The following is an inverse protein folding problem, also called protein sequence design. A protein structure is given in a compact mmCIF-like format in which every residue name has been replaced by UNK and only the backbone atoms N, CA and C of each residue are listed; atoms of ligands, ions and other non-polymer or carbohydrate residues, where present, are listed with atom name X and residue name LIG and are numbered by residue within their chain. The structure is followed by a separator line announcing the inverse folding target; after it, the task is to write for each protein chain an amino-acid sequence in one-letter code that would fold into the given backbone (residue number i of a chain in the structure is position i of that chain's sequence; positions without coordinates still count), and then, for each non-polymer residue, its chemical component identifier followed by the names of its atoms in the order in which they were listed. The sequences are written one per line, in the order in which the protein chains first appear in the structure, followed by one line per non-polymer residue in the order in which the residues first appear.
data_IF_097570658506
#
_entry.id   IF_097570658506
#
_cell.length_a   1.000
_cell.length_b   1.000
_cell.length_c   1.000
_cell.angle_alpha   90.00
_cell.angle_beta   90.00
_cell.angle_gamma   90.00
#
_symmetry.space_group_name_H-M   'P 1'
#
loop_
_entity.id
_entity.type
_entity.pdbx_description
1 polymer ?
#
# COMPACT_ATOMS: atom_id res chain seq x y z
N UNK A 1 -39.21 -14.68 7.78
CA UNK A 1 -39.22 -13.06 6.80
C UNK A 1 -38.04 -12.45 7.68
N UNK A 2 -38.15 -12.18 8.87
CA UNK A 2 -36.96 -11.45 9.54
C UNK A 2 -35.64 -11.80 9.27
N UNK A 3 -35.54 -13.39 9.48
CA UNK A 3 -33.49 -13.54 9.27
C UNK A 3 -33.11 -13.48 7.83
N UNK A 4 -34.57 -13.57 7.21
CA UNK A 4 -33.48 -12.97 5.56
C UNK A 4 -33.82 -11.60 5.44
N UNK A 5 -34.28 -10.66 5.71
CA UNK A 5 -33.84 -9.06 6.15
C UNK A 5 -32.36 -8.64 6.77
N UNK A 6 -32.64 -9.61 7.16
CA UNK A 6 -31.39 -9.42 8.75
C UNK A 6 -30.20 -9.46 7.96
N UNK A 7 -30.13 -11.00 7.18
CA UNK A 7 -28.77 -11.43 5.98
C UNK A 7 -28.67 -10.49 5.45
N UNK A 8 -29.65 -9.85 4.34
CA UNK A 8 -29.30 -8.99 3.06
C UNK A 8 -28.49 -7.49 3.78
N UNK A 9 -29.16 -7.15 5.06
CA UNK A 9 -28.75 -6.06 5.51
C UNK A 9 -26.93 -6.13 5.74
N UNK A 10 -26.89 -7.39 6.75
CA UNK A 10 -25.41 -8.06 7.06
C UNK A 10 -24.52 -8.07 5.51
N UNK A 11 -25.03 -8.59 4.74
CA UNK A 11 -24.15 -8.42 3.22
C UNK A 11 -24.01 -7.09 2.93
N UNK A 12 -24.97 -6.25 2.81
CA UNK A 12 -24.92 -4.83 2.18
C UNK A 12 -23.92 -3.97 3.12
N UNK A 13 -23.58 -4.47 4.92
CA UNK A 13 -23.04 -3.83 5.41
C UNK A 13 -21.56 -4.28 4.77
N UNK A 14 -21.26 -5.47 4.83
CA UNK A 14 -19.86 -5.93 4.38
C UNK A 14 -19.51 -5.40 3.37
N UNK A 15 -20.54 -5.73 2.16
CA UNK A 15 -19.96 -4.95 0.97
C UNK A 15 -19.86 -3.48 1.03
N UNK A 16 -20.85 -2.54 2.13
CA UNK A 16 -20.19 -1.20 1.65
C UNK A 16 -18.61 -0.76 2.79
N UNK A 17 -18.70 -1.63 3.76
CA UNK A 17 -17.47 -1.80 4.44
C UNK A 17 -16.02 -1.86 3.68
N UNK A 18 -16.44 -3.10 2.84
CA UNK A 18 -15.11 -3.55 2.17
C UNK A 18 -14.76 -2.41 0.83
N UNK A 19 -15.69 -1.55 0.36
CA UNK A 19 -15.52 -0.59 -0.12
C UNK A 19 -14.78 0.39 -0.04
N UNK A 20 -15.41 0.85 1.47
CA UNK A 20 -14.82 1.61 2.28
C UNK A 20 -13.68 1.45 2.56
N UNK A 21 -13.06 0.24 2.62
CA UNK A 21 -12.08 -0.20 2.79
C UNK A 21 -10.94 -0.11 1.67
N UNK A 22 -11.06 -0.74 0.69
CA UNK A 22 -10.64 -0.23 -0.86
C UNK A 22 -9.92 1.36 -0.41
N UNK A 23 -11.04 2.12 -0.83
CA UNK A 23 -11.27 3.77 -0.56
C UNK A 23 -10.13 4.08 -0.15
N UNK A 24 -10.14 3.75 1.28
CA UNK A 24 -9.02 4.11 2.56
C UNK A 24 -8.11 3.89 1.75
N UNK A 25 -6.96 2.46 1.59
CA UNK A 25 -6.17 2.31 1.14
C UNK A 25 -5.53 2.98 0.18
N UNK A 26 -6.26 2.82 -1.08
CA UNK A 26 -6.23 4.37 -1.97
C UNK A 26 -6.07 5.51 -1.52
N UNK A 27 -6.35 6.48 -0.79
CA UNK A 27 -6.38 7.59 -0.31
C UNK A 27 -5.00 7.73 0.51
N UNK A 28 -4.80 6.51 1.15
CA UNK A 28 -3.05 6.48 1.78
C UNK A 28 -1.82 6.36 1.03
N UNK A 29 -2.28 5.35 -0.24
CA UNK A 29 -1.11 5.24 -0.98
C UNK A 29 -0.88 6.70 -1.96
N UNK A 30 -2.15 7.48 -2.12
CA UNK A 30 -1.73 8.84 -2.84
C UNK A 30 -1.42 9.82 -2.17
N UNK A 31 -1.27 9.77 -0.43
CA UNK A 31 -0.75 10.99 0.20
C UNK A 31 0.89 10.27 0.58
N UNK A 32 0.71 9.14 0.78
CA UNK A 32 2.21 8.65 0.51
C UNK A 32 3.13 9.19 -0.26
N UNK A 33 2.69 8.67 -1.50
CA UNK A 33 3.63 9.18 -3.00
C UNK A 33 2.99 10.76 -3.35
N UNK A 34 1.91 11.41 -2.68
CA UNK A 34 2.33 13.16 -2.85
C UNK A 34 3.52 13.75 -1.71
N UNK A 35 3.32 13.06 -0.33
CA UNK A 35 3.89 13.90 0.70
C UNK A 35 5.20 13.86 0.64
N UNK A 36 5.29 12.65 -0.05
CA UNK A 36 7.20 11.83 0.04
C UNK A 36 7.79 12.49 -1.08
N UNK A 37 6.78 13.07 -2.69
CA UNK A 37 6.95 13.33 -3.46
C UNK A 37 7.88 15.24 -3.17
N UNK A 38 6.31 15.35 -2.36
CA UNK A 38 7.12 17.28 -2.30
C UNK A 38 7.75 17.30 -1.04
N UNK A 39 8.59 15.97 -0.25
CA UNK A 39 9.41 16.21 0.85
C UNK A 39 10.83 15.46 -0.29
N UNK A 40 10.92 15.12 -1.20
CA UNK A 40 12.09 14.62 -1.61
C UNK A 40 12.55 16.07 -2.79
N UNK A 41 11.48 16.31 -3.75
CA UNK A 41 11.48 17.72 -4.10
C UNK A 41 12.15 19.27 -3.01
N UNK A 42 11.30 19.14 -1.88
CA UNK A 42 12.43 20.03 -1.35
C UNK A 42 13.70 19.78 -0.64
N UNK A 43 14.24 18.20 -0.47
CA UNK A 43 15.51 17.45 -0.02
C UNK A 43 16.40 18.46 -1.21
N UNK A 44 15.85 17.69 -2.52
CA UNK A 44 16.92 18.16 -3.58
C UNK A 44 16.77 19.49 -3.81
N UNK A 45 16.26 20.25 -3.64
CA UNK A 45 15.94 22.27 -3.70
C UNK A 45 17.02 22.73 -2.56
N UNK A 46 17.11 22.02 -1.31
CA UNK A 46 17.74 22.82 0.04
C UNK A 46 20.00 21.73 -0.78
N UNK A 47 19.70 20.54 -0.79
CA UNK A 47 20.44 20.23 -1.56
C UNK A 47 21.74 21.13 -2.87
N UNK A 48 20.88 21.49 -3.30
CA UNK A 48 20.94 22.44 -4.68
C UNK A 48 21.52 24.05 -4.23
N UNK A 49 20.41 24.37 -3.01
CA UNK A 49 21.13 25.26 -2.40
C UNK A 49 22.26 25.55 -1.60
N UNK A 50 22.74 24.95 -0.73
CA UNK A 50 23.51 24.23 -0.13
C UNK A 50 24.94 24.29 -1.23
N UNK A 51 25.10 23.63 -2.04
CA UNK A 51 25.88 23.62 -3.30
C UNK A 51 26.12 24.68 -3.71
N UNK A 52 25.24 25.32 -4.28
CA UNK A 52 25.41 26.68 -5.19
C UNK A 52 26.44 27.70 -3.85
N UNK A 53 26.08 27.90 -2.42
CA UNK A 53 26.33 28.92 -1.82
C UNK A 53 27.32 28.38 -0.98
N UNK A 54 28.44 27.10 -1.38
CA UNK A 54 29.53 26.46 -1.08
C UNK A 54 29.09 25.90 0.70
N UNK A 55 28.03 25.70 1.48
CA UNK A 55 27.90 25.30 2.58
C UNK A 55 28.22 23.59 2.88
N UNK A 56 28.20 23.24 4.00
CA UNK A 56 28.12 21.99 4.12
C UNK A 56 26.84 21.11 4.25
N UNK A 57 27.42 19.70 3.09
CA UNK A 57 25.88 18.90 2.78
C UNK A 57 26.21 18.06 3.97
N UNK A 58 24.84 18.72 4.91
CA UNK A 58 24.88 17.86 5.84
C UNK A 58 23.93 16.13 5.58
N UNK A 59 24.68 15.38 6.13
CA UNK A 59 23.84 14.09 5.61
C UNK A 59 22.43 13.81 5.83
N UNK A 60 22.27 14.50 6.66
CA UNK A 60 20.61 14.53 7.73
C UNK A 60 19.46 14.51 5.95
N UNK A 61 19.98 15.59 5.30
CA UNK A 61 18.78 16.24 4.28
C UNK A 61 19.04 14.97 3.22
N UNK A 62 20.42 14.05 3.08
CA UNK A 62 20.02 13.48 1.74
C UNK A 62 19.13 11.80 2.50
N UNK A 63 19.90 11.37 3.64
CA UNK A 63 18.83 10.14 4.36
C UNK A 63 17.52 10.26 4.16
N UNK A 64 16.87 11.88 4.83
CA UNK A 64 15.74 12.21 4.88
C UNK A 64 15.14 11.91 3.48
N UNK A 65 15.77 12.33 2.11
CA UNK A 65 15.08 12.09 0.60
C UNK A 65 15.38 10.73 0.29
N UNK A 66 16.17 10.08 0.94
CA UNK A 66 16.42 8.81 0.19
C UNK A 66 15.07 7.71 1.59
N UNK A 67 14.97 8.08 2.59
CA UNK A 67 13.80 7.69 3.23
C UNK A 67 12.75 7.65 2.40
N UNK A 68 12.37 9.03 1.95
CA UNK A 68 11.20 9.40 1.24
C UNK A 68 11.28 8.23 0.40
N UNK A 69 12.23 8.54 -0.72
CA UNK A 69 12.15 7.86 -1.94
C UNK A 69 11.80 6.21 -1.19
N UNK A 70 12.59 5.80 -0.48
CA UNK A 70 12.32 4.16 -0.28
C UNK A 70 11.06 3.79 0.23
N UNK A 71 10.04 4.49 0.45
CA UNK A 71 8.26 4.79 0.96
C UNK A 71 7.62 4.94 0.24
N UNK A 72 8.24 5.43 -0.81
CA UNK A 72 7.32 5.47 -2.23
C UNK A 72 7.37 4.08 -3.19
N UNK A 73 9.07 3.72 -3.39
CA UNK A 73 9.03 2.19 -3.71
C UNK A 73 8.05 1.05 -3.05
N UNK A 74 8.77 1.50 -2.00
CA UNK A 74 8.09 0.37 -0.87
C UNK A 74 6.08 0.46 -1.48
N UNK A 75 5.85 1.82 -1.17
CA UNK A 75 3.90 1.68 -1.33
C UNK A 75 3.90 1.02 -2.81
N UNK A 76 4.68 1.61 -4.02
CA UNK A 76 4.80 1.05 -4.86
C UNK A 76 4.54 -0.47 -5.52
N UNK A 77 5.45 -1.40 -4.56
CA UNK A 77 5.50 -2.21 -4.75
C UNK A 77 4.17 -3.04 -3.84
N UNK A 78 3.83 -2.85 -3.12
CA UNK A 78 2.60 -2.50 -2.13
C UNK A 78 1.42 -3.22 -2.84
N UNK A 79 1.09 -1.41 -4.36
CA UNK A 79 0.21 -1.80 -5.71
C UNK A 79 0.28 -2.80 -6.12
N UNK A 80 0.80 -2.99 -6.23
CA UNK A 80 1.59 -4.15 -7.43
C UNK A 80 1.12 -5.93 -6.82
N UNK A 81 1.42 -5.79 -5.53
CA UNK A 81 0.82 -7.13 -4.71
C UNK A 81 -0.42 -6.81 -5.17
N UNK A 82 -1.39 -6.18 -4.17
CA UNK A 82 -2.49 -6.09 -4.69
C UNK A 82 -3.58 -6.46 -5.62
N UNK A 83 -1.93 -5.94 -6.86
CA UNK A 83 -3.15 -6.06 -8.07
C UNK A 83 -3.43 -7.41 -8.58
N UNK A 84 -1.97 -8.14 -7.65
CA UNK A 84 -1.47 -9.53 -7.90
C UNK A 84 -2.87 -10.11 -7.24
N UNK A 85 -3.00 -9.97 -6.02
CA UNK A 85 -3.86 -10.66 -5.13
C UNK A 85 -4.85 -10.35 -5.68
N UNK A 86 -5.75 -9.48 -6.44
CA UNK A 86 -7.30 -9.41 -6.50
C UNK A 86 -7.44 -10.24 -8.18
N UNK A 87 -6.19 -10.24 -9.05
CA UNK A 87 -6.19 -11.42 -10.37
C UNK A 87 -6.85 -13.14 -9.43
N UNK A 88 -5.45 -12.97 -8.62
CA UNK A 88 -5.57 -14.41 -8.01
C UNK A 88 -7.32 -14.76 -7.12
N UNK A 89 -7.68 -14.09 -6.53
CA UNK A 89 -8.66 -13.16 -6.27
C UNK A 89 -10.37 -13.67 -7.37
N UNK A 90 -9.89 -12.78 -8.17
CA UNK A 90 -10.68 -13.35 -9.31
C UNK A 90 -10.24 -14.78 -10.18
N UNK A 91 -9.45 -15.33 -10.00
CA UNK A 91 -9.09 -16.90 -10.66
C UNK A 91 -9.94 -17.50 -9.87
N UNK A 92 -9.97 -17.60 -8.58
CA UNK A 92 -10.60 -18.24 -7.71
C UNK A 92 -12.03 -18.28 -7.50
N UNK A 93 -12.59 -17.12 -8.15
CA UNK A 93 -14.03 -16.77 -8.14
C UNK A 93 -14.55 -17.68 -9.39
N UNK A 94 -13.74 -17.49 -10.48
CA UNK A 94 -13.67 -17.96 -12.07
C UNK A 94 -14.04 -19.55 -11.96
N UNK A 95 -13.12 -20.05 -11.05
CA UNK A 95 -12.86 -21.72 -10.49
C UNK A 95 -13.68 -22.08 -9.93
N UNK A 96 -14.57 -21.59 -8.74
CA UNK A 96 -15.49 -21.91 -7.77
C UNK A 96 -16.95 -21.61 -8.79
N UNK A 97 -17.09 -20.83 -10.18
CA UNK A 97 -18.01 -20.71 -11.08
C UNK A 97 -18.30 -22.10 -11.43
N UNK A 98 -17.23 -22.41 -12.08
CA UNK A 98 -16.91 -22.78 -13.11
C UNK A 98 -17.11 -24.36 -12.51
N UNK A 99 -16.68 -24.60 -11.76
CA UNK A 99 -17.28 -25.79 -11.10
C UNK A 99 -18.58 -26.65 -10.19
N UNK A 100 -19.37 -25.22 -10.51
CA UNK A 100 -20.66 -25.21 -9.90
C UNK A 100 -21.33 -25.68 -8.60
N UNK A 101 -20.23 -25.62 -7.63
CA UNK A 101 -20.39 -25.96 -6.57
C UNK A 101 -20.15 -27.33 -6.12
N UNK A 102 -19.86 -28.07 -7.08
CA UNK A 102 -19.24 -29.64 -6.64
C UNK A 102 -18.03 -30.00 -7.46
N UNK A 103 -17.14 -29.05 -6.63
CA UNK A 103 -15.73 -29.18 -7.51
C UNK A 103 -14.70 -31.15 -7.61
N UNK A 104 -14.50 -31.43 -8.83
CA UNK A 104 -13.71 -32.69 -8.49
C UNK A 104 -12.43 -32.38 -7.79
N UNK A 105 -11.65 -33.32 -7.65
CA UNK A 105 -10.30 -33.25 -6.65
C UNK A 105 -9.24 -32.64 -7.40
N UNK A 106 -9.38 -31.85 -8.81
CA UNK A 106 -8.15 -31.38 -9.63
C UNK A 106 -8.79 -30.34 -9.42
N UNK A 107 -9.91 -29.68 -10.03
CA UNK A 107 -10.81 -28.71 -9.47
C UNK A 107 -10.70 -27.76 -8.02
N UNK A 108 -10.39 -28.73 -6.84
CA UNK A 108 -10.50 -28.15 -5.76
C UNK A 108 -9.16 -27.64 -5.40
N UNK A 109 -8.28 -28.53 -5.92
CA UNK A 109 -6.55 -27.97 -6.01
C UNK A 109 -6.43 -27.13 -6.52
N UNK A 110 -6.54 -26.81 -7.54
CA UNK A 110 -6.69 -25.29 -8.15
C UNK A 110 -7.23 -24.04 -7.70
N UNK A 111 -7.86 -24.46 -6.91
CA UNK A 111 -9.82 -23.21 -5.86
C UNK A 111 -8.52 -23.41 -4.95
N UNK A 112 -7.98 -23.97 -4.15
CA UNK A 112 -7.06 -23.87 -2.76
C UNK A 112 -5.28 -23.38 -2.94
N UNK A 113 -5.07 -23.54 -4.57
CA UNK A 113 -3.72 -23.13 -4.88
C UNK A 113 -3.98 -21.83 -5.23
N UNK A 114 -5.32 -20.65 -5.98
CA UNK A 114 -5.48 -19.43 -6.13
C UNK A 114 -5.92 -18.90 -4.88
N UNK A 115 -6.65 -19.61 -3.91
CA UNK A 115 -6.70 -18.97 -2.60
C UNK A 115 -5.58 -18.78 -2.08
N UNK A 116 -4.45 -19.50 -1.60
CA UNK A 116 -3.49 -19.23 -1.18
C UNK A 116 -2.45 -18.08 -1.32
N UNK A 117 -2.68 -18.53 -2.86
CA UNK A 117 -2.02 -17.09 -3.54
C UNK A 117 -2.26 -16.01 -3.05
N UNK A 118 -3.72 -15.73 -3.47
CA UNK A 118 -4.04 -14.67 -3.12
C UNK A 118 -3.62 -14.54 -1.45
N UNK A 119 -4.40 -15.10 -1.01
CA UNK A 119 -4.01 -14.47 0.88
C UNK A 119 -2.30 -14.10 1.28
N UNK A 120 -1.49 -14.84 -0.02
CA UNK A 120 0.01 -14.33 0.34
C UNK A 120 0.30 -13.42 -0.35
N UNK A 121 -0.53 -12.63 -0.96
CA UNK A 121 0.00 -11.70 -1.43
C UNK A 121 -0.63 -10.38 -0.67
N UNK A 122 -2.10 -11.10 0.02
CA UNK A 122 -2.92 -9.85 0.78
C UNK A 122 -2.33 -9.16 2.08
N UNK A 123 -1.44 -10.70 2.38
CA UNK A 123 -0.18 -10.40 3.79
C UNK A 123 0.74 -9.62 3.50
N UNK A 124 1.47 -9.74 2.34
CA UNK A 124 2.47 -8.85 1.97
C UNK A 124 2.19 -7.22 1.47
N UNK A 125 0.91 -7.06 0.81
CA UNK A 125 0.22 -5.91 0.35
C UNK A 125 0.24 -5.44 1.86
N UNK A 126 -0.59 -5.60 3.02
CA UNK A 126 -0.46 -4.98 4.36
C UNK A 126 0.72 -4.80 4.71
N UNK A 127 1.59 -5.28 4.90
CA UNK A 127 2.88 -5.11 5.44
C UNK A 127 3.62 -4.26 4.68
N UNK A 128 3.71 -4.00 3.29
CA UNK A 128 3.84 -3.13 2.82
C UNK A 128 3.76 -1.37 2.78
N UNK A 129 1.93 -1.76 2.85
CA UNK A 129 1.40 -0.49 2.82
C UNK A 129 1.93 0.19 4.33
N UNK A 130 2.09 -0.70 5.43
CA UNK A 130 1.97 -0.17 6.66
C UNK A 130 3.82 0.73 7.08
N UNK A 131 4.59 -0.66 6.12
CA UNK A 131 6.51 -0.35 5.64
C UNK A 131 6.33 1.03 5.69
N UNK A 132 5.72 1.25 4.60
CA UNK A 132 6.08 2.49 3.54
C UNK A 132 5.09 3.86 4.59
N UNK A 133 4.15 3.71 4.96
CA UNK A 133 3.68 5.09 5.91
C UNK A 133 4.63 4.95 7.08
N UNK A 134 5.39 4.03 7.75
CA UNK A 134 6.19 4.53 8.52
C UNK A 134 7.54 5.20 8.33
N UNK A 135 8.00 5.00 6.85
CA UNK A 135 9.04 5.60 6.53
C UNK A 135 8.97 6.67 5.92
N UNK A 136 7.56 7.18 5.39
CA UNK A 136 6.90 8.36 5.38
C UNK A 136 7.17 9.22 6.40
N UNK A 137 6.57 8.98 7.49
CA UNK A 137 6.69 9.31 8.55
C UNK A 137 8.24 9.59 8.97
N UNK A 138 8.95 8.66 9.28
CA UNK A 138 10.14 8.92 9.09
C UNK A 138 11.05 9.64 8.55
N UNK A 139 10.55 9.94 7.50
CA UNK A 139 11.39 10.77 6.39
C UNK A 139 10.80 12.02 6.58
N UNK A 140 9.65 12.40 6.94
CA UNK A 140 9.63 14.06 7.00
C UNK A 140 9.86 14.23 8.47
N UNK A 141 10.29 13.11 9.82
CA UNK A 141 10.32 14.06 10.69
C UNK A 141 11.95 14.02 10.50
N UNK A 142 12.57 13.57 10.07
CA UNK A 142 14.09 13.68 9.73
C UNK A 142 14.04 15.07 8.78
N UNK A 143 13.54 15.17 7.97
CA UNK A 143 13.23 16.69 6.91
C UNK A 143 13.29 17.73 8.20
N UNK A 144 11.83 18.20 8.97
CA UNK A 144 12.08 18.73 10.21
C UNK A 144 12.66 19.37 10.81
N UNK A 145 13.60 17.76 11.42
CA UNK A 145 14.58 17.72 12.03
C UNK A 145 15.66 18.58 11.59
N UNK A 146 16.09 18.35 10.36
CA UNK A 146 16.91 18.97 9.97
C UNK A 146 16.87 21.06 9.69
N UNK A 147 15.70 21.12 9.29
CA UNK A 147 15.34 22.67 9.22
C UNK A 147 14.77 22.87 10.81
N UNK A 148 14.85 22.67 11.58
CA UNK A 148 14.59 23.32 12.81
C UNK A 148 16.24 23.33 13.70
N UNK A 149 17.13 22.35 13.55
CA UNK A 149 18.12 22.49 14.18
C UNK A 149 19.44 22.54 13.79
N UNK A 150 19.60 22.20 12.30
CA UNK A 150 20.63 22.46 11.62
C UNK A 150 20.85 23.78 10.57
N UNK A 151 19.44 24.13 9.58
CA UNK A 151 19.25 24.59 8.78
C UNK A 151 19.17 26.18 9.52
#
# INVERSE_FOLDING_TARGET
MAIIYDMERIIERQKLSSQGLFYSVQRIDLLIVSISGAGIYLCLETLKYLKDNNLELGNLIKWSGGILLLAIIINFVSQFLGNKSNYYDYLYCGSILDAENNPDDAQQAEINKYDCISDVYDKFTTIFNYASAILMLSGLILLISYFLFIF
#
